data_IF_191486413734
#
_entry.id   IF_191486413734
#
_cell.length_a   1.000
_cell.length_b   1.000
_cell.length_c   1.000
_cell.angle_alpha   90.00
_cell.angle_beta   90.00
_cell.angle_gamma   90.00
#
_symmetry.space_group_name_H-M   'P 1'
#
loop_
_entity.id
_entity.type
_entity.pdbx_description
1 polymer ?
#
# COMPACT_ATOMS: atom_id res chain seq x y z
N UNK A 1 2.61 8.34 6.47
CA UNK A 1 3.84 7.91 6.94
C UNK A 1 3.14 7.01 8.13
N UNK A 2 4.20 6.22 9.37
CA UNK A 2 3.99 5.29 9.71
C UNK A 2 4.37 5.53 11.31
N UNK A 3 4.00 4.74 12.34
CA UNK A 3 4.30 4.92 13.32
C UNK A 3 5.81 4.92 14.13
N UNK A 4 5.95 6.13 14.69
CA UNK A 4 7.14 7.04 15.26
C UNK A 4 8.28 5.79 15.68
N UNK A 5 7.91 4.85 16.17
CA UNK A 5 9.05 3.35 16.69
C UNK A 5 8.33 1.97 16.46
N UNK A 6 8.89 0.94 16.22
CA UNK A 6 8.53 -0.04 16.35
C UNK A 6 8.07 -0.63 17.61
N UNK A 7 8.44 -0.15 18.50
CA UNK A 7 7.72 -0.53 19.75
C UNK A 7 6.47 -0.60 20.47
N UNK A 8 5.89 0.18 18.91
CA UNK A 8 4.09 0.59 19.20
C UNK A 8 3.77 -0.76 18.24
N UNK A 9 4.30 -1.57 17.57
CA UNK A 9 3.70 -2.71 16.47
C UNK A 9 2.85 -3.97 18.02
N UNK A 10 1.38 -3.48 17.75
CA UNK A 10 0.43 -4.69 18.31
C UNK A 10 0.67 -6.13 17.17
N UNK A 11 1.20 -6.26 16.08
CA UNK A 11 1.08 -7.46 15.51
C UNK A 11 2.37 -7.56 14.96
N UNK A 12 3.23 -8.28 15.72
CA UNK A 12 4.94 -8.40 14.87
C UNK A 12 4.97 -9.28 13.40
N UNK A 13 3.86 -10.25 13.32
CA UNK A 13 4.06 -11.23 12.17
C UNK A 13 3.74 -10.27 10.94
N UNK A 14 2.87 -9.17 10.86
CA UNK A 14 2.43 -8.01 9.88
C UNK A 14 3.26 -6.91 10.02
N UNK A 15 3.90 -6.45 11.54
CA UNK A 15 4.67 -5.39 11.34
C UNK A 15 3.87 -4.49 11.35
N UNK A 16 2.29 -4.08 11.87
CA UNK A 16 1.76 -3.15 11.79
C UNK A 16 1.02 -3.25 13.53
N UNK A 17 1.01 -1.94 13.46
CA UNK A 17 0.11 -1.37 15.04
C UNK A 17 -1.30 -1.27 15.02
N UNK A 18 -2.12 -1.73 15.42
CA UNK A 18 -4.06 -1.61 15.03
C UNK A 18 -4.29 -1.28 16.42
N UNK A 19 -5.33 -0.45 16.85
CA UNK A 19 -5.89 0.31 18.09
C UNK A 19 -7.37 0.06 17.43
N UNK A 20 -8.26 -0.17 18.04
CA UNK A 20 -9.47 -0.12 17.89
C UNK A 20 -10.02 1.17 19.00
N UNK A 21 -10.95 2.15 18.55
CA UNK A 21 -12.11 2.96 18.91
C UNK A 21 -10.87 3.87 19.61
N UNK A 22 -9.82 4.46 18.93
CA UNK A 22 -8.73 5.39 19.80
C UNK A 22 -9.21 6.71 19.86
N UNK A 23 -8.59 7.29 20.52
CA UNK A 23 -9.05 8.33 20.97
C UNK A 23 -7.14 9.54 19.91
N UNK A 24 -7.74 10.44 19.56
CA UNK A 24 -6.71 10.93 18.57
C UNK A 24 -6.04 12.40 18.56
N UNK A 25 -4.95 12.74 19.34
CA UNK A 25 -4.58 14.27 19.31
C UNK A 25 -3.53 14.59 17.71
N UNK A 26 -4.14 15.47 17.10
CA UNK A 26 -3.69 15.97 16.24
C UNK A 26 -2.89 17.41 16.22
N UNK A 27 -1.81 17.48 16.36
CA UNK A 27 -0.43 18.80 16.38
C UNK A 27 -0.07 19.13 15.67
N UNK A 28 0.53 20.35 15.30
CA UNK A 28 1.55 21.02 14.44
C UNK A 28 2.71 21.04 15.89
N UNK A 29 2.98 20.97 16.79
CA UNK A 29 3.74 20.86 17.74
C UNK A 29 4.82 19.43 17.53
N UNK A 30 5.86 20.13 17.86
CA UNK A 30 7.30 18.98 18.01
C UNK A 30 6.98 18.57 20.22
N UNK A 31 7.15 17.24 19.87
CA UNK A 31 6.83 16.71 21.19
C UNK A 31 8.26 16.57 21.74
N UNK A 32 8.93 16.72 22.36
CA UNK A 32 10.22 16.13 22.92
C UNK A 32 10.30 16.05 25.13
N UNK A 33 9.28 16.45 25.63
CA UNK A 33 9.01 16.46 26.64
C UNK A 33 7.99 15.74 27.37
N UNK A 34 8.27 15.50 28.53
CA UNK A 34 6.69 14.84 29.08
C UNK A 34 5.88 15.64 29.29
N UNK A 35 6.49 16.51 30.58
CA UNK A 35 5.38 17.45 31.25
C UNK A 35 4.32 17.96 30.60
N UNK A 36 4.48 18.93 29.30
CA UNK A 36 3.02 19.17 28.90
C UNK A 36 2.13 18.45 28.24
N UNK A 37 2.75 16.97 28.18
CA UNK A 37 1.87 15.76 27.89
C UNK A 37 0.73 15.16 28.95
N UNK A 38 1.93 15.11 30.17
CA UNK A 38 1.16 14.38 31.40
C UNK A 38 -0.21 14.26 31.72
N UNK A 39 -0.49 15.85 32.08
CA UNK A 39 -2.00 15.85 32.13
C UNK A 39 -3.27 15.10 31.18
N UNK A 40 -2.78 14.75 29.43
CA UNK A 40 -3.29 14.59 28.70
C UNK A 40 -3.11 12.73 28.63
N UNK A 41 -2.22 12.12 29.23
CA UNK A 41 -2.07 10.62 29.32
C UNK A 41 -2.51 10.36 30.63
N UNK A 42 -2.38 10.77 32.02
CA UNK A 42 -3.52 10.86 33.11
C UNK A 42 -4.80 10.60 32.68
N UNK A 43 -5.40 11.22 32.03
CA UNK A 43 -6.90 11.48 31.71
C UNK A 43 -7.30 10.20 30.91
N UNK A 44 -6.43 9.93 29.65
CA UNK A 44 -6.68 9.39 29.11
C UNK A 44 -6.42 7.77 29.43
N UNK A 45 -5.29 7.80 30.35
CA UNK A 45 -5.32 6.41 31.54
C UNK A 45 -6.61 5.83 32.13
N UNK A 46 -7.32 6.92 32.77
CA UNK A 46 -8.56 7.03 33.57
C UNK A 46 -10.02 6.50 32.42
N UNK A 47 -10.11 6.56 31.00
CA UNK A 47 -10.59 6.19 30.22
C UNK A 47 -10.54 4.54 29.63
N UNK A 48 -9.46 4.32 29.78
CA UNK A 48 -9.00 2.87 29.24
C UNK A 48 -8.53 2.82 27.85
N UNK A 49 -8.80 3.94 26.90
CA UNK A 49 -8.86 4.24 25.44
C UNK A 49 -7.59 3.99 24.91
N UNK A 50 -7.31 3.10 23.76
CA UNK A 50 -5.93 3.86 23.43
C UNK A 50 -6.36 4.99 22.55
N UNK A 51 -4.85 5.90 23.20
CA UNK A 51 -4.21 7.28 22.69
C UNK A 51 -3.05 7.57 21.56
N UNK A 52 -3.78 8.09 20.04
CA UNK A 52 -2.67 7.85 19.49
C UNK A 52 -2.31 9.63 18.89
N UNK A 53 -0.86 9.55 19.43
CA UNK A 53 -0.13 11.55 19.06
C UNK A 53 -0.40 11.27 17.49
N UNK A 54 -0.74 12.15 16.32
CA UNK A 54 -0.43 12.70 15.20
C UNK A 54 0.22 14.02 15.63
N UNK A 55 1.68 14.24 15.40
CA UNK A 55 2.16 15.34 15.55
C UNK A 55 3.57 15.51 14.57
N UNK A 56 4.24 16.82 14.11
CA UNK A 56 5.10 17.15 13.34
C UNK A 56 6.15 16.27 13.68
N UNK A 57 6.75 15.81 14.67
CA UNK A 57 7.76 15.34 15.69
C UNK A 57 7.16 14.97 17.10
N UNK A 58 7.90 13.76 17.17
CA UNK A 58 7.94 12.78 18.61
C UNK A 58 9.03 12.54 18.99
N UNK A 59 9.73 12.68 19.67
CA UNK A 59 11.52 12.63 19.92
C UNK A 59 11.65 12.69 21.37
N UNK A 60 13.10 12.07 21.69
CA UNK A 60 13.12 12.31 23.19
C UNK A 60 12.74 11.99 24.63
N UNK A 61 12.35 12.61 25.46
CA UNK A 61 11.86 11.90 26.59
C UNK A 61 10.53 11.64 26.26
N UNK A 62 9.66 12.43 25.67
CA UNK A 62 8.25 11.76 25.32
C UNK A 62 8.20 11.09 24.81
N UNK A 63 8.63 10.64 23.77
CA UNK A 63 9.43 8.98 22.38
C UNK A 63 8.96 8.02 23.32
N UNK A 64 9.98 8.01 24.48
CA UNK A 64 10.37 7.38 25.69
C UNK A 64 9.66 7.08 26.21
N UNK A 65 9.20 8.06 27.21
CA UNK A 65 8.09 7.94 28.07
C UNK A 65 6.52 6.94 27.44
N UNK A 66 6.13 7.30 26.04
CA UNK A 66 5.17 6.31 25.36
C UNK A 66 5.64 5.14 25.03
N UNK A 67 6.61 4.61 24.70
CA UNK A 67 7.48 3.56 24.49
C UNK A 67 7.08 2.59 25.69
N UNK A 68 7.88 3.44 27.16
CA UNK A 68 7.98 2.48 28.42
C UNK A 68 6.77 2.14 28.52
N UNK A 69 5.38 3.17 28.43
CA UNK A 69 4.34 2.55 29.16
C UNK A 69 3.04 1.70 28.10
N UNK A 70 3.77 1.70 26.50
CA UNK A 70 3.08 0.87 25.80
C UNK A 70 3.89 -0.54 25.86
N UNK A 71 5.16 -0.05 25.93
CA UNK A 71 5.61 -1.95 26.54
C UNK A 71 5.16 -2.70 27.48
N UNK A 72 4.93 -1.55 29.13
CA UNK A 72 4.21 -2.13 30.01
C UNK A 72 3.15 -2.05 30.31
N UNK A 73 2.62 -2.10 29.12
CA UNK A 73 0.77 -2.05 28.68
C UNK A 73 -0.04 -1.46 29.92
N UNK A 74 0.58 -0.28 30.73
CA UNK A 74 0.15 0.52 31.56
C UNK A 74 -0.93 1.44 30.65
N UNK A 75 -0.45 1.93 29.48
CA UNK A 75 -1.24 2.97 29.19
C UNK A 75 -0.98 2.28 27.25
N UNK A 76 -2.36 2.16 26.35
CA UNK A 76 -2.64 2.38 24.82
C UNK A 76 -2.05 3.47 24.79
N UNK A 77 -0.40 3.91 24.03
CA UNK A 77 -0.20 5.07 23.73
C UNK A 77 0.78 4.47 22.47
N UNK A 78 0.92 5.54 20.94
CA UNK A 78 1.62 5.22 20.35
C UNK A 78 1.37 6.56 19.36
N UNK A 79 2.68 6.39 18.71
CA UNK A 79 2.83 7.93 18.34
C UNK A 79 3.43 7.92 16.83
N UNK A 80 2.41 8.87 15.79
CA UNK A 80 2.76 8.73 14.51
C UNK A 80 3.22 9.98 13.86
N UNK A 81 4.45 10.19 13.30
CA UNK A 81 4.92 11.34 12.34
C UNK A 81 4.34 11.74 11.48
N UNK A 82 3.80 13.03 11.94
CA UNK A 82 3.27 13.48 10.24
C UNK A 82 3.85 13.36 9.32
N UNK A 83 3.80 13.26 7.96
CA UNK A 83 4.54 13.19 6.61
C UNK A 83 4.76 14.85 6.14
N UNK A 84 5.06 14.82 5.06
CA UNK A 84 5.10 16.03 4.55
C UNK A 84 6.23 17.55 5.07
N UNK A 85 6.01 18.28 4.45
CA UNK A 85 6.92 19.93 5.29
C UNK A 85 6.09 20.86 5.17
N UNK A 86 6.14 21.81 6.01
CA UNK A 86 5.79 23.43 5.81
C UNK A 86 4.25 23.22 6.10
N UNK A 87 3.38 24.24 4.56
CA UNK A 87 2.11 24.31 4.62
C UNK A 87 1.11 23.06 4.42
N UNK A 88 1.70 22.23 3.34
CA UNK A 88 1.85 21.17 3.50
C UNK A 88 0.99 19.57 4.11
N UNK A 89 2.10 19.80 5.18
CA UNK A 89 1.66 19.15 6.63
C UNK A 89 0.76 19.94 7.21
N UNK A 90 0.62 21.24 7.24
CA UNK A 90 -0.65 21.49 7.70
C UNK A 90 -1.61 21.24 7.77
N UNK A 91 -1.93 21.73 5.97
CA UNK A 91 -3.14 21.02 5.58
C UNK A 91 -3.37 19.68 6.01
N UNK A 92 -2.58 18.91 5.57
CA UNK A 92 -2.61 16.88 5.82
C UNK A 92 -3.59 17.14 7.27
N UNK A 93 -2.44 17.75 8.63
CA UNK A 93 -3.48 17.67 9.99
C UNK A 93 -4.30 18.43 10.26
N UNK A 94 -4.77 19.30 9.43
CA UNK A 94 -5.93 20.06 9.37
C UNK A 94 -7.14 19.29 8.97
N UNK A 95 -6.87 18.57 8.01
CA UNK A 95 -7.94 17.71 6.91
C UNK A 95 -8.24 16.34 8.06
N UNK A 96 -7.25 16.10 8.54
CA UNK A 96 -7.25 14.88 9.48
C UNK A 96 -7.70 14.88 10.81
N UNK A 97 -7.65 16.49 11.42
CA UNK A 97 -8.54 16.70 12.10
C UNK A 97 -9.71 17.00 12.30
N UNK A 98 -10.25 17.27 11.04
CA UNK A 98 -11.68 17.39 10.66
C UNK A 98 -12.16 16.64 10.31
N UNK A 99 -11.51 15.20 9.49
CA UNK A 99 -12.09 13.93 9.50
C UNK A 99 -12.43 12.95 10.48
N UNK A 100 -11.27 13.30 11.85
CA UNK A 100 -11.73 12.68 12.70
C UNK A 100 -12.47 13.27 14.39
N UNK A 101 -13.05 14.34 13.94
CA UNK A 101 -13.72 15.07 14.87
C UNK A 101 -12.79 15.96 16.13
N UNK A 102 -11.24 15.93 15.71
CA UNK A 102 -10.12 16.16 16.45
C UNK A 102 -10.49 17.97 15.76
N UNK A 103 -10.06 18.46 17.25
CA UNK A 103 -8.85 20.10 17.62
C UNK A 103 -8.02 19.73 16.41
N UNK A 104 -7.79 20.99 15.64
CA UNK A 104 -5.78 20.82 15.71
C UNK A 104 -5.64 21.93 16.56
N UNK A 105 -4.92 21.03 17.10
CA UNK A 105 -3.87 22.00 17.92
C UNK A 105 -2.67 22.52 17.50
N UNK A 106 -2.23 23.97 17.50
CA UNK A 106 -1.72 24.75 16.75
C UNK A 106 -1.16 25.73 17.54
N UNK A 107 -0.01 26.03 17.53
CA UNK A 107 1.10 27.42 18.01
C UNK A 107 0.01 28.47 18.02
N UNK A 108 -0.68 28.97 16.95
CA UNK A 108 -1.54 29.46 16.28
C UNK A 108 -2.80 29.87 17.06
N UNK A 109 -3.11 28.76 17.20
CA UNK A 109 -4.87 28.57 18.03
C UNK A 109 -4.38 29.01 19.45
N UNK A 110 -3.54 29.44 20.27
CA UNK A 110 -3.09 29.32 21.23
C UNK A 110 -3.04 28.51 22.85
N UNK A 111 -3.37 27.29 22.12
CA UNK A 111 -3.59 26.43 23.14
C UNK A 111 -2.53 25.36 23.52
N UNK A 112 -1.91 25.87 24.51
CA UNK A 112 -1.10 24.50 24.98
C UNK A 112 -1.26 23.14 25.22
N UNK A 113 -0.52 22.49 25.12
CA UNK A 113 -0.45 20.58 25.01
C UNK A 113 -1.27 20.54 26.44
N UNK A 114 -0.56 21.55 27.22
CA UNK A 114 -1.17 21.19 28.81
C UNK A 114 -2.44 21.21 29.12
N UNK A 115 -2.88 21.99 28.32
CA UNK A 115 -4.11 22.33 28.20
C UNK A 115 -5.30 21.65 27.64
N UNK A 116 -4.87 20.92 27.01
CA UNK A 116 -5.52 19.87 25.64
C UNK A 116 -6.66 18.98 26.88
N UNK A 117 -7.73 18.97 26.52
CA UNK A 117 -8.73 17.95 27.61
C UNK A 117 -9.33 16.92 26.17
N UNK A 118 -10.16 15.80 27.06
CA UNK A 118 -10.98 14.71 26.09
C UNK A 118 -11.93 15.20 25.07
N UNK A 119 -12.31 16.39 24.82
CA UNK A 119 -13.06 17.13 24.38
C UNK A 119 -12.43 17.63 22.74
N UNK A 120 -11.37 17.76 22.97
CA UNK A 120 -9.90 18.35 21.57
C UNK A 120 -9.50 17.21 21.18
N UNK A 121 -9.93 15.89 21.65
CA UNK A 121 -9.55 14.44 20.99
C UNK A 121 -10.57 14.37 19.83
N UNK A 122 -10.28 13.49 19.18
CA UNK A 122 -11.17 12.95 18.00
C UNK A 122 -11.09 11.40 18.26
N UNK A 123 -11.98 10.47 17.47
CA UNK A 123 -12.26 9.14 17.23
C UNK A 123 -12.23 8.53 16.18
N UNK A 124 -11.73 7.34 16.04
CA UNK A 124 -11.97 6.37 14.84
C UNK A 124 -12.16 5.32 15.46
N UNK A 125 -12.91 4.32 14.69
CA UNK A 125 -13.59 2.68 14.74
C UNK A 125 -12.18 2.30 15.25
N UNK A 126 -11.25 2.04 13.94
CA UNK A 126 -10.24 1.86 13.98
C UNK A 126 -8.99 2.51 13.45
N UNK A 127 -7.90 2.28 14.11
CA UNK A 127 -6.73 2.78 13.43
C UNK A 127 -5.23 1.63 12.81
N UNK A 128 -5.09 1.63 11.51
CA UNK A 128 -4.04 0.87 11.31
C UNK A 128 -2.75 1.27 10.69
N UNK A 129 -1.59 0.96 11.53
CA UNK A 129 -0.25 1.36 11.24
C UNK A 129 0.64 0.73 10.85
N UNK A 130 1.22 0.99 9.76
CA UNK A 130 2.70 0.48 9.30
C UNK A 130 3.60 1.11 9.47
N UNK A 131 4.97 0.55 9.06
CA UNK A 131 6.19 1.68 8.78
C UNK A 131 5.93 2.77 7.90
N UNK A 132 4.96 2.43 7.03
CA UNK A 132 5.12 3.72 5.35
C UNK A 132 3.80 4.19 5.85
N UNK A 133 2.79 3.98 5.98
CA UNK A 133 1.36 4.05 5.85
C UNK A 133 0.21 3.66 7.56
N UNK A 134 -0.58 4.83 7.40
CA UNK A 134 -1.40 4.91 8.40
C UNK A 134 -2.91 4.67 7.61
N UNK A 135 -3.77 3.94 8.07
CA UNK A 135 -5.21 4.04 7.63
C UNK A 135 -5.57 4.20 8.92
N UNK A 136 -6.83 4.96 8.86
CA UNK A 136 -8.02 5.76 9.93
C UNK A 136 -9.47 5.01 9.03
N UNK A 137 -10.32 4.19 9.98
CA UNK A 137 -11.30 3.82 9.49
C UNK A 137 -12.38 4.18 10.35
N UNK A 138 -13.79 5.03 10.01
CA UNK A 138 -14.96 5.40 10.77
C UNK A 138 -14.38 6.36 11.55
N UNK A 139 -13.68 7.45 10.98
CA UNK A 139 -13.48 8.56 11.99
C UNK A 139 -14.93 9.67 12.06
N UNK A 140 -15.08 9.57 13.74
CA UNK A 140 -16.02 10.66 13.82
C UNK A 140 -16.48 12.31 13.49
N UNK A 141 -16.26 11.88 12.63
CA UNK A 141 -16.61 13.75 12.03
C UNK A 141 -17.40 14.35 11.48
N UNK A 142 -18.07 15.40 11.69
CA UNK A 142 -18.72 16.42 11.14
C UNK A 142 -19.04 16.57 9.38
N UNK A 143 -19.89 15.50 9.03
CA UNK A 143 -19.89 15.39 7.91
C UNK A 143 -20.04 16.51 7.02
N UNK A 144 -20.88 17.66 7.83
CA UNK A 144 -21.02 19.00 7.02
C UNK A 144 -20.12 19.85 7.07
N UNK A 145 -18.97 20.05 7.64
CA UNK A 145 -18.08 20.52 7.90
C UNK A 145 -17.17 19.83 6.79
N UNK A 146 -16.89 18.72 6.99
CA UNK A 146 -15.97 17.69 5.92
C UNK A 146 -16.59 18.20 4.28
N UNK A 147 -17.89 18.03 4.11
CA UNK A 147 -18.63 18.71 2.90
C UNK A 147 -18.28 20.12 2.78
N UNK A 148 -18.39 21.38 3.60
CA UNK A 148 -18.07 22.54 3.12
C UNK A 148 -16.93 22.55 2.97
N UNK A 149 -15.70 22.15 3.43
CA UNK A 149 -14.28 21.89 3.12
C UNK A 149 -13.88 21.77 2.07
N UNK A 150 -14.65 20.46 1.57
CA UNK A 150 -14.03 20.16 0.09
C UNK A 150 -14.86 21.26 -1.07
N UNK A 151 -16.03 21.83 -0.90
CA UNK A 151 -16.60 22.89 -1.49
C UNK A 151 -15.49 23.88 -1.78
N UNK A 152 -14.72 24.08 -0.86
CA UNK A 152 -14.06 25.21 -0.12
C UNK A 152 -12.56 24.73 -1.97
N UNK A 153 -12.48 23.64 -1.52
CA UNK A 153 -11.34 23.06 -2.47
C UNK A 153 -11.68 23.32 -3.35
N UNK A 154 -12.55 22.75 -4.04
CA UNK A 154 -12.96 22.52 -5.52
C UNK A 154 -13.23 24.11 -5.86
N UNK A 155 -13.43 25.20 -5.09
CA UNK A 155 -13.42 26.07 -5.69
C UNK A 155 -12.35 27.17 -5.81
N UNK A 156 -10.97 26.72 -4.77
CA UNK A 156 -9.74 26.64 -4.93
C UNK A 156 -9.21 26.52 -6.16
N UNK A 157 -9.18 25.06 -6.37
CA UNK A 157 -8.85 24.78 -8.32
C UNK A 157 -9.13 25.63 -9.18
N UNK A 158 -10.58 26.13 -9.42
CA UNK A 158 -10.79 26.97 -10.15
C UNK A 158 -10.37 28.60 -10.29
N UNK A 159 -9.76 28.88 -8.73
CA UNK A 159 -9.03 29.77 -8.94
C UNK A 159 -7.25 29.66 -9.24
N UNK A 160 -6.69 28.83 -9.05
CA UNK A 160 -5.31 28.62 -9.13
C UNK A 160 -4.82 28.30 -10.62
N UNK A 161 -3.61 29.02 -11.14
CA UNK A 161 -3.58 28.34 -12.48
C UNK A 161 -2.09 27.73 -12.63
N UNK A 162 -1.61 27.21 -11.15
CA UNK A 162 -0.30 25.92 -10.93
C UNK A 162 -1.03 24.88 -11.42
N UNK A 163 -0.79 24.09 -11.76
CA UNK A 163 -0.96 22.29 -11.76
C UNK A 163 -0.57 21.86 -10.83
N UNK A 164 0.83 22.14 -10.18
CA UNK A 164 1.41 21.26 -8.82
C UNK A 164 0.37 21.70 -7.54
N UNK A 165 0.03 23.17 -7.68
CA UNK A 165 -1.13 23.16 -6.77
C UNK A 165 -2.34 22.56 -6.91
N UNK A 166 -2.86 22.71 -7.81
CA UNK A 166 -4.14 21.63 -8.58
C UNK A 166 -4.28 20.17 -8.05
N UNK A 167 -2.89 19.78 -8.13
CA UNK A 167 -2.19 18.07 -7.76
C UNK A 167 -2.60 17.96 -6.49
N UNK A 168 -2.11 18.82 -5.87
CA UNK A 168 -1.75 19.16 -4.28
C UNK A 168 -3.55 19.09 -3.55
N UNK A 169 -4.42 20.06 -4.21
CA UNK A 169 -5.72 20.44 -3.92
C UNK A 169 -6.67 18.80 -4.14
N UNK A 170 -6.26 18.72 -5.20
CA UNK A 170 -7.04 17.51 -5.75
C UNK A 170 -7.14 15.83 -4.90
N UNK A 171 -5.66 16.17 -4.36
CA UNK A 171 -5.52 15.05 -3.35
C UNK A 171 -5.80 15.54 -2.16
N UNK A 172 -6.20 16.31 -1.54
CA UNK A 172 -6.68 16.97 -0.75
C UNK A 172 -8.26 16.24 -0.43
N UNK A 173 -8.84 16.32 -1.93
CA UNK A 173 -10.13 16.31 -2.11
C UNK A 173 -10.79 14.93 -2.18
N UNK A 174 -9.73 14.13 -2.31
CA UNK A 174 -9.83 12.33 -2.34
C UNK A 174 -9.72 12.48 -1.36
N UNK A 175 -8.80 12.77 -0.64
CA UNK A 175 -9.02 12.34 1.15
C UNK A 175 -9.58 12.25 1.79
N UNK A 176 -10.37 13.52 2.15
CA UNK A 176 -11.04 14.09 2.33
C UNK A 176 -12.83 13.09 2.02
N UNK A 177 -12.97 13.30 1.14
CA UNK A 177 -13.96 12.34 0.41
C UNK A 177 -14.33 10.90 -0.27
N UNK A 178 -13.18 10.31 0.13
CA UNK A 178 -12.65 8.62 0.27
C UNK A 178 -12.94 8.08 1.47
N UNK A 179 -13.77 6.96 0.86
CA UNK A 179 -14.35 6.19 2.27
C UNK A 179 -13.47 4.90 2.10
N UNK A 180 -13.10 4.37 3.54
CA UNK A 180 -12.30 3.10 3.51
C UNK A 180 -13.16 2.32 3.65
N UNK A 181 -13.42 1.02 2.02
CA UNK A 181 -14.08 -0.14 2.05
C UNK A 181 -13.16 -1.45 3.03
N UNK A 182 -13.91 -2.01 4.13
CA UNK A 182 -13.61 -3.18 4.94
C UNK A 182 -14.47 -4.10 4.20
N UNK A 183 -13.16 -4.95 3.73
CA UNK A 183 -13.64 -6.47 3.26
C UNK A 183 -13.18 -7.50 4.98
N UNK A 184 -14.25 -8.08 5.40
CA UNK A 184 -14.22 -8.65 6.41
C UNK A 184 -14.32 -10.35 5.71
N UNK A 185 -13.01 -10.99 6.07
CA UNK A 185 -13.31 -12.35 5.82
C UNK A 185 -13.31 -13.46 6.85
N UNK A 186 -13.84 -14.06 6.59
CA UNK A 186 -14.70 -15.39 7.32
C UNK A 186 -13.93 -16.35 6.76
N UNK A 187 -14.03 -17.73 7.65
CA UNK A 187 -13.72 -19.17 7.16
C UNK A 187 -14.27 -20.26 8.24
N UNK A 188 -14.35 -21.86 8.06
CA UNK A 188 -14.79 -22.50 9.09
C UNK A 188 -13.57 -22.71 9.84
N UNK A 189 -12.44 -22.76 9.35
CA UNK A 189 -11.02 -23.18 10.32
C UNK A 189 -10.15 -21.54 10.25
N UNK A 190 -9.76 -21.26 11.44
CA UNK A 190 -8.44 -20.69 10.83
C UNK A 190 -7.66 -20.42 9.39
N UNK A 191 -7.38 -21.92 9.23
CA UNK A 191 -6.07 -22.07 8.23
C UNK A 191 -6.92 -21.72 6.89
N UNK A 192 -8.31 -21.79 6.61
CA UNK A 192 -9.21 -21.35 5.27
C UNK A 192 -9.22 -20.05 5.26
N UNK A 193 -9.69 -19.39 6.57
CA UNK A 193 -9.74 -17.73 6.84
C UNK A 193 -8.80 -17.12 6.56
N UNK A 194 -7.65 -17.90 6.67
CA UNK A 194 -6.32 -16.93 6.39
C UNK A 194 -6.17 -17.37 5.05
N UNK A 195 -5.82 -18.55 4.29
CA UNK A 195 -5.66 -18.64 3.29
C UNK A 195 -6.94 -17.58 2.17
N UNK A 196 -8.08 -17.49 2.64
CA UNK A 196 -9.05 -16.87 2.08
C UNK A 196 -8.47 -15.29 2.07
N UNK A 197 -7.93 -14.89 3.21
CA UNK A 197 -7.69 -12.96 3.31
C UNK A 197 -6.06 -12.82 2.15
N UNK A 198 -5.45 -14.26 2.24
CA UNK A 198 -3.94 -14.00 1.46
C UNK A 198 -4.74 -13.92 -0.34
N UNK A 199 -5.58 -14.57 -0.65
CA UNK A 199 -5.97 -14.54 -1.69
C UNK A 199 -7.00 -13.04 -2.67
N UNK A 200 -7.93 -12.43 -1.22
CA UNK A 200 -7.91 -11.44 -1.35
C UNK A 200 -7.03 -9.98 -1.09
N UNK A 201 -5.61 -10.35 -0.63
CA UNK A 201 -4.97 -9.35 -0.53
C UNK A 201 -3.78 -9.47 -2.11
N UNK A 202 -3.72 -10.87 -2.57
CA UNK A 202 -3.38 -11.03 -3.96
C UNK A 202 -4.07 -10.40 -5.29
N UNK A 203 -5.02 -10.29 -5.11
CA UNK A 203 -6.14 -9.67 -5.74
C UNK A 203 -6.15 -8.11 -6.08
N UNK A 204 -6.28 -7.85 -4.43
CA UNK A 204 -6.30 -6.15 -4.35
C UNK A 204 -4.86 -5.67 -4.96
N UNK A 205 -3.29 -6.08 -4.86
CA UNK A 205 -2.37 -6.24 -5.41
C UNK A 205 -1.91 -6.18 -6.87
N UNK A 206 -2.99 -7.29 -7.56
CA UNK A 206 -3.10 -7.03 -8.69
C UNK A 206 -3.85 -6.29 -9.03
N UNK A 207 -4.77 -5.69 -9.12
CA UNK A 207 -5.69 -4.72 -8.98
C UNK A 207 -5.13 -3.61 -9.25
N UNK A 208 -4.18 -3.42 -8.02
CA UNK A 208 -3.42 -1.88 -7.65
C UNK A 208 -2.29 -2.08 -8.99
N UNK A 209 -1.62 -3.10 -8.85
CA UNK A 209 -0.65 -2.83 -10.39
C UNK A 209 -1.29 -2.63 -11.97
N UNK A 210 -2.60 -3.23 -12.22
CA UNK A 210 -3.42 -2.58 -13.09
C UNK A 210 -3.85 -1.88 -13.34
N UNK A 211 -4.17 -0.64 -12.13
CA UNK A 211 -4.23 0.68 -12.30
C UNK A 211 -2.97 1.44 -12.69
N UNK A 212 -2.04 1.23 -12.27
CA UNK A 212 -0.69 1.55 -12.16
C UNK A 212 -0.03 1.73 -13.67
N UNK A 213 -0.21 0.42 -14.57
CA UNK A 213 0.55 0.30 -15.58
C UNK A 213 -0.62 -0.34 -16.44
N UNK A 214 -1.63 -0.49 -16.21
CA UNK A 214 -2.55 -1.19 -17.49
C UNK A 214 -2.76 -2.58 -17.01
N UNK A 215 -3.65 -3.11 -18.09
CA UNK A 215 -3.88 -4.81 -18.09
C UNK A 215 -3.22 -5.31 -19.81
N UNK A 216 -2.95 -6.76 -19.84
CA UNK A 216 -2.33 -7.53 -20.85
C UNK A 216 -2.95 -9.05 -20.73
N UNK A 217 -3.28 -9.46 -22.24
CA UNK A 217 -3.60 -10.90 -22.18
C UNK A 217 -2.91 -11.37 -21.16
N UNK A 218 -3.60 -12.48 -20.55
CA UNK A 218 -3.01 -12.71 -19.23
C UNK A 218 -3.00 -14.56 -19.87
N UNK A 219 -2.72 -15.43 -19.24
CA UNK A 219 -2.40 -16.71 -19.05
C UNK A 219 -1.37 -17.24 -19.72
N UNK A 220 -0.34 -16.18 -19.80
CA UNK A 220 0.99 -16.40 -19.89
C UNK A 220 1.51 -16.04 -21.65
N UNK A 221 0.22 -15.62 -22.26
CA UNK A 221 0.34 -15.34 -24.00
C UNK A 221 0.79 -14.26 -23.99
N UNK A 222 0.91 -12.89 -23.32
CA UNK A 222 1.59 -11.92 -24.10
C UNK A 222 3.08 -12.05 -23.74
N UNK A 223 4.13 -12.73 -22.75
CA UNK A 223 5.51 -12.80 -22.60
C UNK A 223 5.88 -13.57 -23.74
N UNK A 224 5.07 -15.00 -24.28
CA UNK A 224 5.01 -15.99 -25.56
C UNK A 224 4.98 -14.86 -26.72
N UNK A 225 3.88 -14.12 -26.81
CA UNK A 225 4.34 -13.40 -28.21
C UNK A 225 5.43 -11.84 -28.14
N UNK A 226 5.42 -11.40 -27.20
CA UNK A 226 6.42 -10.70 -26.96
C UNK A 226 7.81 -10.83 -27.17
N UNK A 227 7.98 -12.27 -26.50
CA UNK A 227 9.49 -12.98 -27.14
C UNK A 227 9.67 -13.38 -28.86
N UNK A 228 8.41 -13.55 -29.36
CA UNK A 228 8.54 -13.93 -30.55
C UNK A 228 8.63 -12.87 -31.49
N UNK A 229 7.88 -11.54 -31.38
CA UNK A 229 8.08 -10.10 -32.20
C UNK A 229 9.45 -9.68 -32.09
N UNK A 230 10.28 -9.90 -31.22
CA UNK A 230 11.39 -9.20 -30.83
C UNK A 230 12.18 -9.39 -31.79
N UNK A 231 13.01 -8.62 -32.78
CA UNK A 231 13.91 -8.79 -33.05
C UNK A 231 15.06 -7.78 -32.77
N UNK A 232 16.02 -8.86 -32.00
CA UNK A 232 17.05 -8.33 -31.57
C UNK A 232 18.53 -8.44 -31.91
N UNK A 233 18.69 -6.72 -32.38
CA UNK A 233 19.84 -6.49 -33.42
C UNK A 233 21.18 -6.60 -31.99
N UNK A 234 22.06 -7.54 -32.41
CA UNK A 234 23.01 -7.88 -31.52
C UNK A 234 24.68 -7.70 -32.12
N UNK A 235 25.39 -6.81 -31.55
CA UNK A 235 26.82 -6.74 -31.50
C UNK A 235 27.98 -8.23 -31.40
N UNK A 236 27.12 -9.09 -30.74
CA UNK A 236 28.31 -10.34 -30.20
C UNK A 236 27.56 -11.62 -30.27
N UNK A 237 27.83 -12.49 -30.13
CA UNK A 237 27.52 -14.08 -29.88
C UNK A 237 27.36 -14.05 -28.89
N UNK A 238 27.73 -13.61 -28.26
CA UNK A 238 27.45 -13.63 -26.45
C UNK A 238 26.72 -13.20 -26.16
N UNK A 239 26.12 -11.86 -26.51
CA UNK A 239 24.77 -10.92 -26.68
C UNK A 239 23.35 -11.63 -27.57
N UNK A 240 24.12 -12.40 -28.31
CA UNK A 240 23.05 -12.88 -29.32
C UNK A 240 22.24 -14.47 -28.46
N UNK A 241 23.31 -14.79 -27.62
CA UNK A 241 23.20 -16.15 -26.61
C UNK A 241 21.75 -15.62 -25.37
N UNK A 242 22.97 -14.81 -25.41
CA UNK A 242 21.81 -14.03 -23.73
C UNK A 242 20.51 -13.70 -24.14
N UNK A 243 20.07 -13.13 -25.58
CA UNK A 243 18.82 -12.66 -25.84
C UNK A 243 17.49 -13.66 -25.94
N UNK A 244 18.53 -15.21 -26.50
CA UNK A 244 17.61 -16.29 -27.14
C UNK A 244 17.46 -17.10 -25.86
N UNK A 245 18.43 -16.78 -24.41
CA UNK A 245 18.14 -17.49 -22.97
C UNK A 245 16.45 -16.83 -22.64
N UNK A 246 16.82 -15.19 -22.51
CA UNK A 246 15.71 -14.70 -22.49
C UNK A 246 14.63 -14.78 -23.23
N UNK A 247 14.30 -14.83 -24.82
CA UNK A 247 13.75 -15.49 -25.44
C UNK A 247 12.56 -16.87 -24.90
N UNK A 248 13.40 -17.74 -24.37
CA UNK A 248 13.36 -19.17 -24.35
C UNK A 248 12.36 -19.11 -22.93
N UNK A 249 13.27 -18.40 -21.92
CA UNK A 249 12.55 -18.58 -20.46
C UNK A 249 11.04 -17.33 -20.89
N UNK A 250 10.87 -16.18 -21.84
CA UNK A 250 9.08 -15.97 -21.67
C UNK A 250 8.60 -17.13 -22.11
N UNK A 251 8.77 -18.15 -22.43
CA UNK A 251 7.92 -19.32 -23.28
C UNK A 251 7.64 -20.21 -21.78
N UNK A 252 8.21 -20.13 -20.42
CA UNK A 252 8.55 -21.11 -19.63
C UNK A 252 6.97 -21.11 -18.74
N UNK A 253 6.61 -19.36 -18.62
CA UNK A 253 5.27 -19.55 -17.61
C UNK A 253 3.97 -20.43 -18.65
N UNK A 254 4.11 -19.95 -19.46
CA UNK A 254 2.75 -20.89 -20.39
C UNK A 254 2.74 -22.41 -20.25
N UNK A 255 3.82 -22.78 -20.37
CA UNK A 255 4.78 -24.32 -20.64
C UNK A 255 4.09 -24.72 -18.90
N UNK A 256 4.75 -24.14 -17.95
CA UNK A 256 4.55 -24.53 -16.53
C UNK A 256 2.76 -24.36 -16.37
N UNK A 257 2.07 -23.72 -16.80
CA UNK A 257 0.83 -23.98 -16.83
C UNK A 257 0.08 -24.84 -17.67
N UNK A 258 0.34 -25.16 -18.85
CA UNK A 258 0.09 -26.27 -19.55
C UNK A 258 0.31 -27.48 -19.14
N UNK A 259 1.34 -27.89 -17.93
CA UNK A 259 2.01 -28.74 -17.49
C UNK A 259 1.53 -29.36 -16.14
N UNK A 260 0.20 -28.02 -15.94
CA UNK A 260 0.01 -28.20 -14.47
C UNK A 260 -1.29 -28.36 -14.56
N UNK A 261 -1.94 -28.22 -15.40
CA UNK A 261 -3.26 -28.66 -16.40
C UNK A 261 -3.16 -29.85 -16.69
N UNK A 262 -2.09 -30.68 -17.51
CA UNK A 262 -2.52 -32.00 -17.53
C UNK A 262 -2.87 -32.33 -18.69
N UNK A 263 -3.66 -31.90 -19.34
CA UNK A 263 -4.64 -32.15 -20.60
C UNK A 263 -4.26 -31.93 -21.77
N UNK A 264 -3.20 -30.73 -22.11
CA UNK A 264 -2.78 -30.65 -23.79
C UNK A 264 -1.32 -30.67 -23.51
N UNK A 265 -0.63 -31.09 -24.64
CA UNK A 265 0.79 -30.64 -24.58
C UNK A 265 1.44 -29.02 -24.63
N UNK A 266 1.89 -28.49 -24.06
CA UNK A 266 2.38 -27.58 -23.85
C UNK A 266 2.86 -27.00 -25.36
N UNK A 267 3.66 -27.79 -26.33
CA UNK A 267 4.04 -27.02 -27.69
C UNK A 267 2.98 -26.61 -28.66
N UNK A 268 1.78 -27.76 -28.29
CA UNK A 268 0.13 -27.48 -28.92
C UNK A 268 0.09 -26.17 -29.07
N UNK A 269 -0.40 -26.07 -27.60
CA UNK A 269 -0.74 -24.72 -27.02
C UNK A 269 -0.08 -23.47 -27.47
N UNK A 270 1.45 -23.51 -27.74
CA UNK A 270 2.25 -22.73 -28.26
C UNK A 270 1.83 -22.59 -29.47
N UNK A 271 1.76 -23.42 -30.15
CA UNK A 271 1.65 -23.18 -31.60
C UNK A 271 0.49 -23.01 -32.15
N UNK A 272 -0.44 -23.22 -31.40
CA UNK A 272 -2.08 -22.82 -31.76
C UNK A 272 -1.91 -21.06 -31.02
N UNK A 273 -1.61 -20.77 -30.41
CA UNK A 273 -1.51 -19.04 -30.17
C UNK A 273 -0.42 -18.63 -31.16
N UNK A 274 0.17 -18.91 -31.37
CA UNK A 274 1.33 -18.48 -32.38
C UNK A 274 0.43 -18.30 -33.82
N UNK A 275 -0.12 -19.19 -34.62
CA UNK A 275 -1.07 -19.60 -35.39
C UNK A 275 -1.83 -18.05 -35.69
N UNK A 276 -2.48 -17.47 -34.74
CA UNK A 276 -3.25 -16.72 -34.57
C UNK A 276 -2.10 -15.39 -34.20
N UNK A 277 -1.41 -14.89 -35.35
CA UNK A 277 -0.40 -13.95 -35.78
C UNK A 277 -1.29 -12.53 -35.82
N UNK A 278 -2.51 -12.18 -36.37
CA UNK A 278 -2.97 -11.13 -36.85
C UNK A 278 -3.89 -10.37 -35.54
N UNK A 279 -3.85 -11.21 -34.57
CA UNK A 279 -4.61 -10.59 -33.13
C UNK A 279 -3.68 -11.25 -32.21
N UNK A 280 -3.38 -10.06 -31.35
CA UNK A 280 -2.45 -10.47 -29.96
C UNK A 280 -2.96 -10.75 -28.85
N UNK A 281 -4.56 -10.60 -28.69
CA UNK A 281 -5.63 -10.74 -27.81
C UNK A 281 -5.55 -12.44 -27.26
N UNK A 282 -5.77 -12.54 -28.59
CA UNK A 282 -5.50 -14.57 -28.57
C UNK A 282 -4.58 -15.17 -27.73
N UNK A 283 -4.96 -16.45 -26.47
CA UNK A 283 -4.41 -17.15 -26.45
C UNK A 283 -4.91 -18.49 -25.69
N UNK A 284 -4.86 -19.09 -24.86
CA UNK A 284 -5.26 -20.44 -24.57
C UNK A 284 -6.16 -20.46 -22.99
N UNK A 285 -7.28 -20.50 -23.15
CA UNK A 285 -8.22 -20.60 -22.14
C UNK A 285 -8.07 -22.06 -20.98
N UNK A 286 -7.70 -21.84 -19.94
CA UNK A 286 -6.90 -23.02 -19.31
C UNK A 286 -8.10 -24.25 -18.83
N UNK A 287 -8.99 -22.99 -18.15
CA UNK A 287 -10.73 -23.31 -17.40
C UNK A 287 -11.45 -24.34 -18.29
N UNK A 288 -11.33 -23.62 -20.01
CA UNK A 288 -12.56 -24.19 -20.68
C UNK A 288 -11.45 -24.79 -22.43
N UNK A 289 -10.29 -25.08 -21.89
CA UNK A 289 -9.51 -25.94 -22.75
C UNK A 289 -9.37 -25.63 -23.94
N UNK A 290 -9.53 -24.27 -24.62
CA UNK A 290 -9.63 -23.84 -26.04
C UNK A 290 -9.13 -22.46 -26.17
N UNK A 291 -9.04 -22.22 -27.50
CA UNK A 291 -8.24 -20.86 -27.92
C UNK A 291 -9.48 -19.80 -27.61
N UNK A 292 -9.19 -18.73 -27.22
CA UNK A 292 -10.18 -17.48 -27.06
C UNK A 292 -9.48 -16.10 -26.78
N UNK A 293 -10.58 -15.16 -26.83
CA UNK A 293 -9.78 -14.10 -27.19
C UNK A 293 -9.65 -13.64 -25.46
N UNK A 294 -8.62 -13.15 -24.64
CA UNK A 294 -8.50 -13.48 -23.87
C UNK A 294 -9.42 -11.83 -22.71
N UNK A 295 -9.14 -11.24 -23.35
CA UNK A 295 -9.78 -9.73 -22.79
C UNK A 295 -11.37 -9.93 -22.79
N UNK A 296 -12.00 -10.46 -24.07
CA UNK A 296 -13.80 -10.90 -23.77
C UNK A 296 -13.79 -12.06 -22.49
N UNK A 297 -12.91 -13.20 -22.60
CA UNK A 297 -12.68 -14.11 -21.51
C UNK A 297 -11.93 -13.69 -20.33
N UNK A 298 -11.80 -12.51 -19.66
CA UNK A 298 -11.57 -11.75 -18.33
C UNK A 298 -10.00 -12.67 -18.09
N UNK A 299 -9.39 -13.03 -18.72
CA UNK A 299 -8.39 -13.57 -18.87
C UNK A 299 -7.27 -12.52 -19.00
N UNK A 300 -7.17 -12.05 -17.99
CA UNK A 300 -5.85 -10.57 -18.13
C UNK A 300 -4.67 -10.47 -16.64
N UNK A 301 -3.73 -10.06 -17.31
CA UNK A 301 -2.84 -10.22 -16.02
C UNK A 301 -2.07 -8.39 -16.10
N UNK A 302 -2.09 -7.72 -14.65
CA UNK A 302 -1.40 -6.52 -14.85
C UNK A 302 -0.11 -6.68 -15.69
N UNK A 303 -0.02 -5.64 -16.12
CA UNK A 303 1.40 -5.38 -17.49
C UNK A 303 2.57 -5.13 -16.12
N UNK A 304 2.71 -4.32 -15.30
CA UNK A 304 3.03 -4.29 -14.35
C UNK A 304 4.15 -5.11 -13.79
N UNK A 305 3.32 -6.51 -13.16
CA UNK A 305 3.82 -7.75 -12.79
C UNK A 305 4.72 -8.71 -13.74
N UNK A 306 4.14 -8.50 -14.73
CA UNK A 306 4.87 -9.55 -16.11
C UNK A 306 5.52 -8.93 -16.44
N UNK A 307 5.93 -7.37 -16.39
CA UNK A 307 6.94 -6.53 -16.68
C UNK A 307 8.19 -6.85 -15.47
N UNK A 308 8.16 -6.47 -14.38
CA UNK A 308 8.85 -6.63 -13.20
C UNK A 308 9.03 -8.02 -12.85
N UNK A 309 9.03 -8.82 -13.44
CA UNK A 309 9.13 -10.47 -13.40
C UNK A 309 9.71 -10.54 -13.91
N UNK A 310 9.67 -10.50 -15.54
CA UNK A 310 10.71 -10.82 -16.48
C UNK A 310 12.12 -9.80 -15.78
N UNK A 311 12.15 -8.36 -15.91
CA UNK A 311 13.02 -7.40 -15.25
C UNK A 311 13.76 -8.36 -14.15
N UNK A 312 13.20 -8.69 -13.00
CA UNK A 312 13.95 -8.81 -11.89
C UNK A 312 14.73 -10.49 -12.16
N UNK A 313 13.76 -11.49 -12.77
CA UNK A 313 14.58 -12.38 -13.17
C UNK A 313 15.91 -12.49 -14.04
N UNK A 314 15.60 -11.28 -15.21
CA UNK A 314 16.88 -11.44 -15.90
C UNK A 314 18.09 -10.96 -15.19
N UNK A 315 17.64 -9.43 -13.92
CA UNK A 315 19.16 -9.23 -13.19
C UNK A 315 19.73 -9.95 -11.95
N UNK A 316 18.52 -10.98 -11.55
CA UNK A 316 19.28 -12.20 -10.86
C UNK A 316 20.01 -13.21 -11.51
N UNK A 317 19.57 -13.48 -12.95
CA UNK A 317 20.33 -14.52 -13.27
C UNK A 317 21.75 -13.93 -14.36
N UNK A 318 21.24 -12.62 -14.11
CA UNK A 318 23.15 -11.52 -14.76
C UNK A 318 23.88 -11.58 -13.14
N UNK A 319 23.69 -11.67 -12.34
CA UNK A 319 24.10 -11.28 -11.14
C UNK A 319 24.78 -12.79 -10.97
N UNK A 320 23.59 -13.96 -10.90
CA UNK A 320 24.65 -15.15 -10.55
C UNK A 320 25.46 -15.73 -11.77
N UNK A 321 25.38 -15.40 -12.83
CA UNK A 321 26.25 -16.16 -14.30
C UNK A 321 27.82 -14.62 -14.33
N UNK A 322 27.58 -14.14 -13.37
CA UNK A 322 28.45 -13.15 -13.33
C UNK A 322 29.47 -13.35 -11.74
N UNK A 323 28.65 -13.81 -11.08
CA UNK A 323 29.62 -14.25 -9.85
C UNK A 323 30.55 -15.65 -9.67
N UNK A 324 31.77 -15.28 -9.81
CA UNK A 324 33.13 -16.39 -9.59
C UNK A 324 32.66 -16.74 -8.20
N UNK A 325 32.54 -16.25 -6.89
CA UNK A 325 32.67 -17.50 -5.55
C UNK A 325 31.43 -16.89 -4.91
N UNK A 326 30.64 -18.15 -4.44
CA UNK A 326 29.99 -17.52 -3.35
C UNK A 326 30.11 -18.66 -1.55
N UNK A 327 29.65 -17.60 -0.87
CA UNK A 327 29.86 -18.10 0.54
C UNK A 327 29.18 -18.56 0.81
N UNK A 328 29.32 -19.90 1.48
CA UNK A 328 28.02 -20.59 2.19
C UNK A 328 28.32 -21.33 3.34
N UNK A 329 27.35 -20.66 4.26
CA UNK A 329 27.31 -21.17 6.17
C UNK A 329 27.04 -22.19 6.17
N UNK A 330 27.71 -23.16 6.55
CA UNK A 330 28.11 -24.32 7.02
C UNK A 330 27.52 -24.73 8.62
N UNK A 331 26.44 -25.21 8.57
CA UNK A 331 25.96 -25.55 10.23
C UNK A 331 26.90 -26.48 10.91
#
# INVERSE_FOLDING_TARGET
SGYAASAFITDERRAIMTHDEPLILVTDYKISAVEPIMPLLEMVAREGRPLIFIAEEIEGQALAAMIMNAMRGTLKVAAIKAPFYGEERRNLLHDLALSTGAKFITRECGIKLNEVSLADLGSAKTIECSKYFTTIVGGECDFKAVETKINSLKTQIEQTDSIEECEGIQGRIVRLSSGVAVIRVGGSTEVEMTERKHRIEDALEAVRSALDEGITPGGGASLLRASNSLVINTHSADQALGASVIQAACREPIKQMALNSGDVSADIIISMILEKDDNTNFGWDFKNQKIAELFDAGIVDPLKVTRIALQNAASCAGTLITTNYGIIQTE
#
